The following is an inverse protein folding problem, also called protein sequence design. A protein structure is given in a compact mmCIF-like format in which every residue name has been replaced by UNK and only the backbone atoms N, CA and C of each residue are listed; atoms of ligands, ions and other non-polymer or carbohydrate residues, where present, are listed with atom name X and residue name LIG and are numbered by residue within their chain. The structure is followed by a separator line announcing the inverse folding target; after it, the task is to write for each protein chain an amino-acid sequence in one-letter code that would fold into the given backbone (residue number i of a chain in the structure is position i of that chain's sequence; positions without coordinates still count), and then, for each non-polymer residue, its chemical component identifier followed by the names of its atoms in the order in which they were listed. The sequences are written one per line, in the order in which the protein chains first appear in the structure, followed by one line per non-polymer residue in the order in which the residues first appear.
data_IF_356277424746
#
_entry.id   IF_356277424746
#
_cell.length_a   1.000
_cell.length_b   1.000
_cell.length_c   1.000
_cell.angle_alpha   90.00
_cell.angle_beta   90.00
_cell.angle_gamma   90.00
#
_symmetry.space_group_name_H-M   'P 1'
#
loop_
_entity.id
_entity.type
_entity.pdbx_description
1 polymer ?
#
# COMPACT_ATOMS: atom_id res chain seq x y z
N UNK A 1 -21.22 -4.17 -0.67
CA UNK A 1 -20.91 -3.54 -1.59
C UNK A 1 -21.32 -3.20 -2.56
N UNK A 2 -21.38 -1.72 -2.88
CA UNK A 2 -21.89 -1.20 -3.34
C UNK A 2 -21.13 -0.68 -4.62
N UNK A 3 -21.17 -0.74 -6.30
CA UNK A 3 -20.36 -0.68 -6.80
C UNK A 3 -19.63 0.67 -6.90
N UNK A 4 -20.19 1.94 -6.18
CA UNK A 4 -19.25 2.91 -5.96
C UNK A 4 -17.98 2.54 -5.14
N UNK A 5 -18.26 1.61 -4.06
CA UNK A 5 -17.41 1.64 -2.81
C UNK A 5 -16.22 1.08 -3.26
N UNK A 6 -16.35 -0.17 -4.32
CA UNK A 6 -15.52 -0.60 -5.26
C UNK A 6 -14.45 0.22 -5.99
N UNK A 7 -15.44 1.26 -6.63
CA UNK A 7 -14.65 2.65 -7.77
C UNK A 7 -13.79 3.28 -6.50
N UNK A 8 -13.84 3.54 -5.19
CA UNK A 8 -13.14 4.22 -4.56
C UNK A 8 -12.27 3.56 -3.87
N UNK A 9 -11.76 2.40 -4.12
CA UNK A 9 -11.07 1.16 -3.85
C UNK A 9 -9.82 1.36 -4.86
N UNK A 10 -10.28 0.82 -6.17
CA UNK A 10 -9.58 1.14 -7.29
C UNK A 10 -7.85 1.63 -7.26
N UNK A 11 -8.35 3.17 -6.97
CA UNK A 11 -7.37 4.24 -6.72
C UNK A 11 -6.01 3.85 -5.81
N UNK A 12 -6.72 3.43 -4.36
CA UNK A 12 -5.77 3.43 -3.57
C UNK A 12 -4.67 2.11 -3.43
N UNK A 13 -5.86 1.19 -4.19
CA UNK A 13 -5.35 -0.06 -4.43
C UNK A 13 -3.56 0.22 -5.43
N UNK A 14 -4.23 0.98 -6.92
CA UNK A 14 -3.40 1.50 -7.34
C UNK A 14 -2.24 2.26 -7.15
N UNK A 15 -2.65 3.58 -5.88
CA UNK A 15 -1.13 3.64 -5.36
C UNK A 15 -0.44 3.00 -4.72
N UNK A 16 -0.96 1.76 -3.77
CA UNK A 16 -0.29 1.10 -2.89
C UNK A 16 0.30 -0.14 -3.44
N UNK A 17 0.28 -0.33 -4.71
CA UNK A 17 1.18 -1.09 -5.55
C UNK A 17 2.55 -0.52 -6.03
N UNK A 18 1.65 0.80 -7.04
CA UNK A 18 3.33 1.99 -6.62
C UNK A 18 3.90 2.04 -6.11
N UNK A 19 3.58 2.11 -4.74
CA UNK A 19 4.43 2.61 -3.37
C UNK A 19 4.93 1.21 -3.49
N UNK A 20 4.70 0.22 -3.23
CA UNK A 20 5.05 -1.39 -3.36
C UNK A 20 6.44 -1.58 -4.41
N UNK A 21 6.20 -1.29 -5.00
CA UNK A 21 7.40 -1.58 -6.35
C UNK A 21 8.35 -0.42 -6.54
N UNK A 22 7.88 0.93 -5.95
CA UNK A 22 8.74 2.01 -5.21
C UNK A 22 9.64 1.54 -4.36
N UNK A 23 9.04 1.12 -3.34
CA UNK A 23 9.83 1.07 -1.85
C UNK A 23 10.80 -0.31 -2.88
N UNK A 24 10.50 -1.37 -2.82
CA UNK A 24 11.34 -2.01 -3.64
C UNK A 24 12.37 -1.87 -4.44
N UNK A 25 12.18 -1.28 -4.97
CA UNK A 25 13.05 -0.42 -6.28
C UNK A 25 13.83 0.44 -5.85
N UNK A 26 13.67 1.69 -4.76
CA UNK A 26 14.33 2.37 -3.84
C UNK A 26 15.12 1.61 -3.25
N UNK A 27 14.96 0.40 -2.33
CA UNK A 27 15.88 -0.34 -1.33
C UNK A 27 16.41 -0.95 -2.09
N UNK A 28 16.59 -1.66 -3.28
CA UNK A 28 17.45 -2.35 -4.22
C UNK A 28 18.46 -1.75 -5.01
N UNK A 29 18.16 -0.35 -5.61
CA UNK A 29 19.19 1.04 -5.71
C UNK A 29 20.11 1.43 -4.54
N UNK A 30 19.45 1.08 -3.42
CA UNK A 30 20.06 2.17 -2.48
C UNK A 30 21.22 1.36 -1.94
N UNK A 31 20.87 -0.03 -1.15
CA UNK A 31 21.44 -1.71 -1.07
C UNK A 31 21.59 -3.10 -1.28
N UNK A 32 21.74 -2.96 -2.84
CA UNK A 32 21.62 -3.83 -3.74
C UNK A 32 20.49 -4.90 -4.39
N UNK A 33 21.14 -6.23 -4.23
CA UNK A 33 19.83 -6.99 -4.19
C UNK A 33 19.41 -7.74 -3.10
N UNK A 34 18.06 -7.49 -2.66
CA UNK A 34 17.45 -7.86 -1.52
C UNK A 34 17.11 -9.31 -1.43
N UNK A 35 16.76 -10.04 -0.52
CA UNK A 35 16.33 -11.36 0.00
C UNK A 35 14.85 -11.63 0.40
N UNK A 36 14.36 -12.56 -0.33
CA UNK A 36 13.02 -12.68 -0.43
C UNK A 36 12.24 -12.16 0.83
N UNK A 37 13.24 -12.74 2.03
CA UNK A 37 11.71 -12.38 2.80
C UNK A 37 12.20 -11.11 3.54
N UNK A 38 13.01 -10.35 3.08
CA UNK A 38 13.03 -8.95 3.07
C UNK A 38 12.10 -7.84 2.34
N UNK A 39 12.07 -8.48 1.09
CA UNK A 39 10.81 -8.16 -0.02
C UNK A 39 9.82 -7.91 0.41
N UNK A 40 9.27 -9.05 1.10
CA UNK A 40 8.35 -9.74 1.66
C UNK A 40 7.76 -8.91 3.28
N UNK A 41 8.77 -8.58 4.12
CA UNK A 41 8.81 -7.43 5.07
C UNK A 41 8.82 -5.99 4.54
N UNK A 42 8.83 -5.85 3.72
CA UNK A 42 9.17 -4.51 2.95
C UNK A 42 7.56 -4.17 2.47
N UNK A 43 7.44 -5.03 1.75
CA UNK A 43 5.18 -4.93 1.43
C UNK A 43 4.64 -5.00 2.65
N UNK A 44 4.47 -6.01 3.38
CA UNK A 44 4.14 -5.94 4.44
C UNK A 44 4.09 -4.66 5.54
N UNK A 45 5.10 -3.69 5.46
CA UNK A 45 5.44 -2.26 6.06
C UNK A 45 4.67 -1.87 5.03
N UNK A 46 4.88 -1.60 3.86
CA UNK A 46 4.03 -0.84 3.04
C UNK A 46 2.51 -1.06 3.02
N UNK A 47 2.17 -2.24 2.71
CA UNK A 47 0.32 -2.19 2.99
C UNK A 47 -0.16 -1.78 4.27
N UNK A 48 0.35 -1.88 5.28
CA UNK A 48 0.11 -1.48 6.75
C UNK A 48 0.61 0.28 6.97
N UNK A 49 1.38 0.20 6.69
CA UNK A 49 1.64 1.48 6.87
C UNK A 49 0.90 2.98 5.73
N UNK A 50 0.75 2.15 4.49
CA UNK A 50 -0.29 3.23 3.47
C UNK A 50 -1.41 3.19 4.28
N UNK A 51 -1.94 2.06 4.57
CA UNK A 51 -3.52 1.68 5.22
C UNK A 51 -3.52 3.44 6.69
N UNK A 52 -2.42 2.96 7.52
CA UNK A 52 -2.74 4.13 8.70
C UNK A 52 -2.07 4.85 8.22
N UNK A 53 -1.57 5.86 7.13
CA UNK A 53 -1.40 7.23 6.83
C UNK A 53 -2.41 7.51 6.16
N UNK A 54 -3.19 6.88 5.27
CA UNK A 54 -4.42 7.00 4.56
C UNK A 54 -5.48 7.07 5.71
N UNK A 55 -5.79 6.11 6.37
CA UNK A 55 -7.03 6.67 7.41
C UNK A 55 -6.68 7.77 8.54
N UNK A 56 -5.29 8.50 8.73
CA UNK A 56 -5.30 9.17 9.56
C UNK A 56 -5.02 10.63 8.80
N UNK A 57 -5.02 10.83 7.66
CA UNK A 57 -5.54 11.61 6.51
C UNK A 57 -6.44 12.06 6.53
N UNK A 58 -7.41 10.93 6.46
CA UNK A 58 -9.21 11.53 6.44
C UNK A 58 -9.77 10.70 5.04
N UNK A 59 -8.36 10.36 4.23
CA UNK A 59 -8.50 10.34 3.04
C UNK A 59 -8.94 8.99 2.71
N UNK A 60 -8.98 7.90 3.41
CA UNK A 60 -9.58 6.60 3.25
C UNK A 60 -10.52 6.44 3.17
N UNK A 61 -10.80 5.27 1.84
CA UNK A 61 -11.95 5.03 1.33
C UNK A 61 -13.17 4.54 2.44
N UNK A 62 -13.81 4.58 1.94
CA UNK A 62 -15.67 4.02 2.90
C UNK A 62 -15.14 2.78 3.72
N UNK A 63 -15.11 1.86 2.85
CA UNK A 63 -14.63 0.56 3.31
C UNK A 63 -13.70 0.41 4.44
N UNK A 64 -12.89 1.04 4.46
CA UNK A 64 -12.00 0.61 5.54
C UNK A 64 -12.12 1.65 7.00
N UNK A 65 -13.45 1.91 7.04
CA UNK A 65 -13.66 2.77 8.11
C UNK A 65 -14.96 2.31 8.86
N UNK A 66 -15.52 1.23 8.00
CA UNK A 66 -16.43 0.68 8.62
C UNK A 66 -16.46 -0.99 8.66
N UNK A 67 -16.57 -1.19 9.85
CA UNK A 67 -16.08 -2.73 10.33
C UNK A 67 -17.12 -3.66 10.25
#
# INVERSE_FOLDING_TARGET
MDREQLIELVPHYVAMLILAFLTLAVVSVAVGEIGFWIEVALIVVVVFGYRLVVVRLGVGPSVWESP
#
